data_IF_748415978211
#
_entry.id   IF_748415978211
#
_cell.length_a   1.000
_cell.length_b   1.000
_cell.length_c   1.000
_cell.angle_alpha   90.00
_cell.angle_beta   90.00
_cell.angle_gamma   90.00
#
_symmetry.space_group_name_H-M   'P 1'
#
loop_
_entity.id
_entity.type
_entity.pdbx_description
1 polymer ?
#
# COMPACT_ATOMS: atom_id res chain seq x y z
N UNK A 1 27.02 -17.16 22.28
CA UNK A 1 26.91 -16.41 21.51
C UNK A 1 25.34 -15.58 21.42
N UNK A 2 24.91 -14.74 22.39
CA UNK A 2 23.69 -14.14 22.88
C UNK A 2 23.47 -13.53 21.05
N UNK A 3 22.58 -14.07 20.16
CA UNK A 3 21.91 -13.00 18.91
C UNK A 3 21.21 -12.06 19.26
N UNK A 4 21.39 -11.15 19.91
CA UNK A 4 20.77 -9.70 20.10
C UNK A 4 20.67 -9.37 18.88
N UNK A 5 18.94 -9.64 18.96
CA UNK A 5 17.83 -9.52 18.38
C UNK A 5 17.89 -8.11 18.12
N UNK A 6 18.55 -6.46 18.03
CA UNK A 6 17.75 -5.47 17.88
C UNK A 6 16.51 -5.47 16.92
N UNK A 7 15.67 -5.16 17.71
CA UNK A 7 14.81 -4.45 17.16
C UNK A 7 14.47 -3.24 17.15
N UNK A 8 14.75 -2.78 16.24
CA UNK A 8 15.39 -1.32 15.73
C UNK A 8 13.65 -0.43 15.49
N UNK A 9 13.61 0.75 16.28
CA UNK A 9 11.99 1.38 16.47
C UNK A 9 11.63 2.02 14.75
N UNK A 10 11.96 1.20 14.15
CA UNK A 10 11.39 2.09 12.20
C UNK A 10 11.28 0.92 11.60
N UNK A 11 10.03 -0.05 11.76
CA UNK A 11 9.65 -1.50 10.90
C UNK A 11 9.85 -0.96 9.30
N UNK A 12 10.91 -1.14 9.07
CA UNK A 12 11.61 -0.50 7.35
C UNK A 12 11.22 -2.05 6.73
N UNK A 13 9.53 -1.76 6.12
CA UNK A 13 8.99 -2.74 4.89
C UNK A 13 9.63 -2.90 3.94
N UNK A 14 11.46 -2.41 4.03
CA UNK A 14 11.97 -2.38 2.54
C UNK A 14 12.94 -2.89 3.28
N UNK A 15 14.13 -4.06 1.98
CA UNK A 15 14.98 -4.46 2.48
C UNK A 15 16.29 -3.19 2.46
N UNK A 16 17.37 -3.28 3.64
CA UNK A 16 17.71 -2.14 3.82
C UNK A 16 18.59 -1.67 2.65
N UNK A 17 19.62 -2.36 1.73
CA UNK A 17 19.90 -2.16 0.77
C UNK A 17 18.98 -2.20 -0.44
N UNK A 18 17.57 -1.84 -0.36
CA UNK A 18 17.30 -1.25 -1.94
C UNK A 18 17.45 0.17 -2.00
N UNK A 19 17.64 0.25 -2.94
CA UNK A 19 18.12 1.75 -3.60
C UNK A 19 17.05 2.57 -3.66
N UNK A 20 15.84 1.71 -4.03
CA UNK A 20 14.71 2.61 -3.18
C UNK A 20 13.96 3.17 -2.15
N UNK A 21 14.73 2.76 -1.48
CA UNK A 21 14.31 2.86 0.55
C UNK A 21 13.99 4.22 0.72
N UNK A 22 14.94 4.84 0.44
CA UNK A 22 15.18 6.71 0.95
C UNK A 22 14.01 7.25 -0.02
N UNK A 23 13.96 7.31 -1.01
CA UNK A 23 12.94 7.43 -2.27
C UNK A 23 11.82 7.39 -1.65
N UNK A 24 11.51 6.10 -1.59
CA UNK A 24 10.07 5.31 -0.73
C UNK A 24 9.69 6.10 0.54
N UNK A 25 10.35 6.44 1.25
CA UNK A 25 10.03 7.19 2.73
C UNK A 25 10.47 8.30 2.60
N UNK A 26 10.68 8.98 1.72
CA UNK A 26 11.04 10.57 1.51
C UNK A 26 9.30 10.99 0.70
N UNK A 27 8.96 10.37 -0.56
CA UNK A 27 8.19 10.59 -0.88
C UNK A 27 6.52 9.93 -0.68
N UNK A 28 6.81 8.83 0.15
CA UNK A 28 5.12 7.89 0.44
C UNK A 28 5.48 7.65 1.97
N UNK A 29 6.39 8.03 3.25
CA UNK A 29 6.38 8.26 4.18
C UNK A 29 5.10 8.51 5.19
N UNK A 30 4.28 9.35 4.77
CA UNK A 30 3.61 10.35 5.11
C UNK A 30 2.21 8.89 4.86
N UNK A 31 1.76 7.97 3.78
CA UNK A 31 1.05 7.38 3.73
C UNK A 31 1.43 6.30 4.14
N UNK A 32 2.89 5.80 4.60
CA UNK A 32 3.07 4.66 5.63
C UNK A 32 2.93 4.96 6.80
N UNK A 33 3.48 6.12 7.09
CA UNK A 33 3.13 6.52 8.72
C UNK A 33 1.68 7.50 9.04
N UNK A 34 0.80 6.87 8.59
CA UNK A 34 -0.66 7.18 8.15
C UNK A 34 -0.48 8.69 8.80
N UNK A 35 0.26 10.12 8.45
CA UNK A 35 0.19 11.30 8.41
C UNK A 35 -0.50 11.94 7.07
N UNK A 36 -1.08 11.65 7.03
CA UNK A 36 -1.79 12.76 5.83
C UNK A 36 -1.70 14.20 6.13
N UNK A 37 -0.44 14.91 5.36
CA UNK A 37 -0.67 16.09 5.24
C UNK A 37 -2.17 17.13 5.09
N UNK A 38 -2.61 18.12 5.63
CA UNK A 38 -3.53 18.75 5.50
C UNK A 38 -3.34 19.34 4.36
N UNK A 39 -4.27 19.14 2.87
CA UNK A 39 -5.72 20.01 2.26
C UNK A 39 -4.22 20.60 1.09
N UNK A 40 -5.13 20.52 -0.45
CA UNK A 40 -4.87 21.20 -1.82
C UNK A 40 -3.77 20.43 -2.74
N UNK A 41 -2.76 20.03 -2.46
CA UNK A 41 -1.82 19.97 -3.20
C UNK A 41 -2.24 18.48 -3.57
N UNK A 42 -2.46 17.32 -3.36
CA UNK A 42 -2.97 15.83 -3.25
C UNK A 42 -3.87 15.91 -4.12
N UNK A 43 -5.16 16.52 -4.17
CA UNK A 43 -6.43 16.54 -4.86
C UNK A 43 -6.24 16.67 -6.07
N UNK A 44 -5.53 18.04 -6.61
CA UNK A 44 -5.24 18.34 -7.56
C UNK A 44 -4.02 16.98 -8.46
N UNK A 45 -3.07 16.27 -8.12
CA UNK A 45 -2.39 15.11 -8.51
C UNK A 45 -2.74 13.87 -8.45
N UNK A 46 -4.33 13.82 -7.51
CA UNK A 46 -4.96 12.25 -7.89
C UNK A 46 -5.78 12.51 -9.16
N UNK A 47 -6.34 14.03 -8.96
CA UNK A 47 -6.86 14.21 -10.56
C UNK A 47 -6.35 13.88 -11.72
N UNK A 48 -5.11 13.76 -12.04
CA UNK A 48 -4.50 13.98 -13.22
C UNK A 48 -4.18 12.17 -13.65
N UNK A 49 -3.50 11.47 -12.66
CA UNK A 49 -3.50 9.91 -12.41
C UNK A 49 -4.95 9.85 -12.02
N UNK A 50 -6.01 10.13 -11.62
CA UNK A 50 -7.38 9.26 -11.93
C UNK A 50 -7.65 9.18 -13.36
N UNK A 51 -7.72 10.52 -13.48
CA UNK A 51 -8.58 10.77 -15.40
C UNK A 51 -7.52 10.05 -16.51
N UNK A 52 -5.89 9.81 -16.15
CA UNK A 52 -5.86 9.10 -17.25
C UNK A 52 -5.80 7.61 -16.88
N UNK A 53 -6.27 6.88 -15.60
CA UNK A 53 -6.59 5.22 -15.15
C UNK A 53 -7.75 5.73 -15.99
N UNK A 54 -8.81 6.63 -15.87
CA UNK A 54 -10.42 6.46 -16.01
C UNK A 54 -10.42 6.09 -17.86
N UNK A 55 -9.59 7.05 -18.07
CA UNK A 55 -9.69 6.97 -19.82
C UNK A 55 -9.28 6.12 -20.62
N UNK A 56 -7.81 4.90 -20.06
CA UNK A 56 -7.12 4.08 -20.26
C UNK A 56 -7.98 2.68 -20.33
N UNK A 57 -8.92 2.89 -18.74
CA UNK A 57 -9.46 1.35 -18.28
C UNK A 57 -10.75 1.37 -19.01
N UNK A 58 -11.39 2.67 -19.84
CA UNK A 58 -12.93 2.82 -19.54
C UNK A 58 -13.71 2.95 -18.58
N UNK A 59 -13.15 3.31 -17.25
CA UNK A 59 -13.56 3.40 -15.92
C UNK A 59 -13.91 5.11 -15.94
N UNK A 60 -14.90 5.10 -14.78
CA UNK A 60 -14.91 6.53 -14.09
C UNK A 60 -14.67 6.44 -12.78
N UNK A 61 -14.19 8.04 -13.02
CA UNK A 61 -13.28 8.02 -11.67
C UNK A 61 -13.73 9.63 -10.89
N UNK A 62 -13.89 9.57 -10.10
CA UNK A 62 -15.02 10.03 -8.98
C UNK A 62 -14.07 10.33 -7.49
N UNK A 63 -13.25 11.77 -7.66
CA UNK A 63 -12.21 11.53 -6.46
C UNK A 63 -12.81 11.22 -4.71
N UNK A 64 -13.89 12.05 -4.56
CA UNK A 64 -14.89 11.45 -3.32
C UNK A 64 -15.75 10.78 -3.87
N UNK A 65 -16.02 10.10 -3.07
CA UNK A 65 -17.19 8.52 -2.89
C UNK A 65 -18.42 9.34 -2.84
N UNK A 66 -19.82 9.34 -3.69
CA UNK A 66 -20.96 10.40 -3.59
C UNK A 66 -21.79 9.97 -2.31
N UNK A 67 -21.76 10.51 -1.29
CA UNK A 67 -22.49 10.63 0.16
C UNK A 67 -23.56 9.75 -0.16
N UNK A 68 -24.57 10.71 -1.68
CA UNK A 68 -25.90 9.78 -1.19
C UNK A 68 -25.88 8.94 -2.21
N UNK A 69 -25.70 8.26 -3.22
CA UNK A 69 -25.56 7.16 -3.50
C UNK A 69 -25.34 6.40 -2.59
N UNK A 70 -26.50 5.04 -2.79
CA UNK A 70 -26.61 3.71 -2.25
C UNK A 70 -25.92 2.78 -3.08
N UNK A 71 -24.81 3.35 -3.31
CA UNK A 71 -23.99 2.75 -4.64
C UNK A 71 -23.39 1.41 -4.35
N UNK A 72 -24.18 -0.41 -4.51
CA UNK A 72 -23.02 -1.29 -4.43
C UNK A 72 -22.09 -1.44 -5.30
N UNK A 73 -21.61 -0.53 -5.97
CA UNK A 73 -20.46 -0.64 -6.54
C UNK A 73 -19.67 -0.70 -5.84
N UNK A 74 -19.00 -0.60 -4.79
CA UNK A 74 -18.23 -1.10 -3.57
C UNK A 74 -18.32 -2.60 -2.72
N UNK A 75 -19.08 -3.00 -2.97
CA UNK A 75 -19.30 -4.41 -2.17
C UNK A 75 -18.73 -5.11 -2.65
N UNK A 76 -18.77 -6.00 -1.57
CA UNK A 76 -17.35 -7.49 -1.88
C UNK A 76 -18.16 -8.33 -2.48
N UNK A 77 -19.48 -8.57 -2.62
CA UNK A 77 -20.48 -9.19 -4.40
C UNK A 77 -20.36 -8.72 -5.20
N UNK A 78 -19.68 -7.66 -5.18
CA UNK A 78 -19.39 -6.71 -7.06
C UNK A 78 -18.17 -7.72 -7.60
N UNK A 79 -18.38 -8.56 -8.29
CA UNK A 79 -17.02 -8.94 -9.00
C UNK A 79 -16.21 -7.92 -10.04
N UNK A 80 -15.05 -7.60 -9.54
CA UNK A 80 -13.93 -6.96 -10.60
C UNK A 80 -14.40 -6.34 -11.58
N UNK A 81 -15.06 -6.86 -12.58
CA UNK A 81 -15.30 -7.20 -13.92
C UNK A 81 -16.61 -6.16 -14.24
N UNK A 82 -17.54 -5.77 -12.93
CA UNK A 82 -18.77 -5.01 -13.16
C UNK A 82 -18.30 -3.29 -12.32
N UNK A 83 -17.15 -3.40 -11.96
CA UNK A 83 -17.18 -2.09 -10.83
C UNK A 83 -16.62 -0.88 -12.64
N UNK A 84 -17.18 -0.32 -12.83
CA UNK A 84 -17.36 1.03 -13.12
C UNK A 84 -16.32 1.76 -13.17
N UNK A 85 -16.55 1.74 -11.38
CA UNK A 85 -15.87 3.59 -10.70
C UNK A 85 -15.17 3.01 -10.10
N UNK A 86 -13.76 4.41 -9.68
CA UNK A 86 -13.11 4.27 -8.59
C UNK A 86 -12.72 5.40 -7.82
N UNK A 87 -12.17 5.58 -6.83
CA UNK A 87 -12.22 6.94 -6.21
C UNK A 87 -10.60 7.29 -5.71
N UNK A 88 -10.20 8.28 -5.19
CA UNK A 88 -8.61 8.59 -4.83
C UNK A 88 -7.93 7.67 -4.07
N UNK A 89 -8.93 6.90 -3.16
CA UNK A 89 -8.21 5.77 -1.88
C UNK A 89 -7.74 4.35 -3.00
N UNK A 90 -8.75 3.91 -4.44
CA UNK A 90 -8.22 3.07 -4.78
C UNK A 90 -6.65 3.52 -6.04
N UNK A 91 -6.72 5.22 -5.93
CA UNK A 91 -5.47 4.98 -6.66
C UNK A 91 -4.17 5.12 -5.51
N UNK A 92 -4.43 5.21 -4.08
CA UNK A 92 -3.17 5.22 -3.10
C UNK A 92 -3.17 3.53 -3.09
N UNK A 93 -4.02 2.75 -3.22
CA UNK A 93 -4.19 1.55 -2.62
C UNK A 93 -3.43 0.77 -3.87
N UNK A 94 -3.41 1.59 -4.85
CA UNK A 94 -2.38 1.00 -6.20
C UNK A 94 -1.56 1.06 -6.53
N UNK A 95 -1.01 2.49 -6.06
CA UNK A 95 0.08 2.50 -6.12
C UNK A 95 1.19 2.34 -4.90
N UNK A 96 0.18 1.89 -3.50
CA UNK A 96 0.92 1.29 -2.36
C UNK A 96 1.41 -0.19 -3.29
N UNK A 97 0.71 -0.72 -3.46
CA UNK A 97 0.79 -2.48 -4.53
C UNK A 97 2.44 -2.24 -5.16
N UNK A 98 2.03 -1.44 -6.34
CA UNK A 98 2.98 -0.81 -7.30
C UNK A 98 4.57 -0.87 -6.26
N UNK A 99 4.83 -0.04 -5.63
CA UNK A 99 5.68 0.42 -4.79
C UNK A 99 6.74 -0.73 -4.16
N UNK A 100 5.73 -1.48 -3.41
CA UNK A 100 6.09 -2.99 -3.11
C UNK A 100 6.47 -3.94 -3.81
N UNK A 101 6.54 -3.88 -5.34
CA UNK A 101 6.68 -4.34 -6.11
C UNK A 101 8.39 -4.69 -6.64
N UNK A 102 9.07 -6.05 -6.36
CA UNK A 102 10.62 -5.96 -6.32
C UNK A 102 11.01 -5.88 -7.95
N UNK A 103 9.79 -6.20 -9.29
CA UNK A 103 9.57 -6.45 -10.22
C UNK A 103 10.22 -4.87 -10.61
N UNK A 104 8.89 -4.66 -10.07
CA UNK A 104 8.62 -2.65 -10.34
C UNK A 104 10.21 -1.90 -9.97
N UNK A 105 10.45 -2.25 -9.16
CA UNK A 105 11.78 -1.66 -8.21
C UNK A 105 12.93 -1.30 -9.15
N UNK A 106 13.34 -2.56 -9.93
CA UNK A 106 14.31 -3.27 -10.69
C UNK A 106 14.63 -2.43 -11.64
N UNK A 107 13.19 -2.11 -11.84
CA UNK A 107 13.11 -0.90 -13.25
C UNK A 107 13.92 0.24 -13.10
N UNK A 108 13.49 0.82 -12.34
CA UNK A 108 13.86 2.35 -12.08
C UNK A 108 15.56 1.94 -11.01
N UNK A 109 16.43 0.82 -10.65
CA UNK A 109 17.43 0.94 -10.34
C UNK A 109 18.43 1.59 -11.03
N UNK A 110 18.17 1.96 -12.41
CA UNK A 110 19.09 2.78 -13.51
C UNK A 110 18.77 3.98 -13.49
N UNK A 111 17.47 4.70 -13.02
CA UNK A 111 17.05 6.02 -13.05
C UNK A 111 17.07 6.44 -12.08
N UNK A 112 18.13 6.31 -10.38
CA UNK A 112 17.32 7.16 -9.50
C UNK A 112 17.09 8.72 -9.51
N UNK A 113 17.84 9.39 -10.40
CA UNK A 113 17.68 10.82 -10.17
C UNK A 113 16.08 11.55 -10.88
N UNK A 114 15.74 10.86 -12.38
CA UNK A 114 14.75 11.14 -12.88
C UNK A 114 13.20 11.19 -12.07
N UNK A 115 12.75 10.80 -10.83
CA UNK A 115 11.79 10.33 -10.13
C UNK A 115 11.29 9.14 -10.85
N UNK A 116 10.47 8.55 -9.87
CA UNK A 116 9.83 6.86 -10.02
C UNK A 116 8.44 7.37 -10.63
N UNK A 117 7.88 7.16 -11.78
CA UNK A 117 6.33 7.22 -12.03
C UNK A 117 5.88 5.94 -12.40
N UNK A 118 4.40 5.81 -10.86
CA UNK A 118 3.89 4.86 -11.03
C UNK A 118 3.25 4.56 -12.59
N UNK A 119 3.50 3.66 -13.33
CA UNK A 119 2.65 3.08 -15.01
C UNK A 119 1.43 2.95 -14.20
N UNK A 120 0.55 3.43 -15.54
CA UNK A 120 -0.79 3.64 -15.86
C UNK A 120 -0.76 1.57 -15.32
N UNK A 121 -2.14 1.38 -14.66
CA UNK A 121 -2.40 -0.08 -15.21
C UNK A 121 -2.69 -0.85 -16.79
N UNK A 122 -2.28 -1.97 -16.87
CA UNK A 122 -2.57 -2.15 -18.40
C UNK A 122 -4.20 -2.53 -18.68
N UNK A 123 -4.84 -2.94 -17.48
CA UNK A 123 -5.78 -3.22 -17.98
C UNK A 123 -6.72 -3.23 -16.33
N UNK A 124 -8.19 -3.11 -16.44
CA UNK A 124 -8.89 -3.01 -15.35
C UNK A 124 -8.96 -4.40 -14.32
N UNK A 125 -8.71 -5.55 -15.01
CA UNK A 125 -8.57 -6.94 -13.80
C UNK A 125 -6.89 -6.90 -13.38
N UNK A 126 -6.01 -6.02 -14.07
CA UNK A 126 -4.61 -5.87 -12.95
C UNK A 126 -5.01 -4.38 -11.92
N UNK A 127 -5.80 -3.40 -12.42
CA UNK A 127 -5.54 -2.38 -11.41
C UNK A 127 -6.71 -2.57 -10.36
N UNK A 128 -7.85 -3.64 -10.36
CA UNK A 128 -8.61 -3.93 -9.49
C UNK A 128 -7.54 -5.06 -8.43
N UNK A 129 -6.94 -6.21 -8.90
CA UNK A 129 -6.17 -6.86 -8.41
C UNK A 129 -5.37 -6.38 -7.47
N UNK A 130 -4.79 -4.96 -8.31
CA UNK A 130 -3.63 -4.57 -7.09
C UNK A 130 -4.20 -3.69 -5.85
N UNK A 131 -5.38 -2.97 -6.32
CA UNK A 131 -6.10 -2.30 -5.33
C UNK A 131 -6.63 -3.18 -4.13
N UNK A 132 -6.76 -4.18 -4.25
CA UNK A 132 -7.28 -5.60 -3.65
C UNK A 132 -5.87 -5.51 -2.66
N UNK A 133 -4.68 -6.25 -3.35
CA UNK A 133 -3.42 -6.48 -2.22
C UNK A 133 -2.66 -4.80 -1.89
N UNK A 134 -2.55 -4.24 -2.26
CA UNK A 134 -2.49 -2.84 -2.13
C UNK A 134 -2.93 -2.37 -0.84
N UNK A 135 -4.72 -1.99 -0.81
CA UNK A 135 -5.33 -2.00 0.41
C UNK A 135 -5.02 -3.11 2.11
N UNK A 136 -4.77 -4.52 1.73
CA UNK A 136 -4.90 -5.49 2.67
C UNK A 136 -2.97 -4.97 2.92
N UNK A 137 -2.62 -4.75 2.25
CA UNK A 137 -0.91 -4.50 1.95
C UNK A 137 -0.70 -3.64 3.54
N UNK A 138 -1.47 -2.50 3.19
CA UNK A 138 -1.20 -1.21 3.82
C UNK A 138 -2.44 -1.57 4.77
N UNK A 139 -3.28 -2.35 5.17
CA UNK A 139 -3.61 -2.18 6.62
C UNK A 139 -2.95 -2.90 7.22
N UNK A 140 -2.41 -3.98 7.05
CA UNK A 140 -1.44 -4.88 7.51
C UNK A 140 -0.12 -3.90 8.35
N UNK A 141 0.37 -3.13 7.09
CA UNK A 141 1.29 -2.04 7.76
C UNK A 141 0.94 -1.36 8.89
N UNK A 142 -0.44 -0.57 8.72
CA UNK A 142 -0.84 0.41 9.18
C UNK A 142 -1.08 -0.31 10.98
N UNK A 143 -1.70 -1.60 11.42
CA UNK A 143 -1.81 -2.18 12.25
C UNK A 143 -0.80 -2.74 13.30
N UNK A 144 0.43 -3.13 12.42
CA UNK A 144 2.01 -3.25 13.21
C UNK A 144 2.49 -1.87 13.61
N UNK A 145 2.14 -1.16 12.86
CA UNK A 145 2.41 0.49 13.55
C UNK A 145 1.52 1.25 14.31
N UNK A 146 0.59 0.43 15.29
CA UNK A 146 -0.06 1.02 15.84
C UNK A 146 0.33 0.19 17.14
N UNK A 147 0.68 -1.22 17.26
CA UNK A 147 1.01 -2.37 17.76
C UNK A 147 2.10 -1.85 18.46
N UNK A 148 3.11 -1.66 17.72
CA UNK A 148 4.64 -0.79 18.42
C UNK A 148 4.28 -0.05 18.70
N UNK A 149 3.60 1.04 18.82
CA UNK A 149 3.54 2.67 19.31
C UNK A 149 2.73 2.20 20.70
N UNK A 150 2.06 1.17 21.19
CA UNK A 150 1.67 0.62 22.66
C UNK A 150 2.62 0.00 23.21
N UNK A 151 3.41 -0.57 22.67
CA UNK A 151 4.70 -1.64 23.73
C UNK A 151 5.29 -0.52 24.67
N UNK A 152 5.95 0.82 23.23
CA UNK A 152 6.70 2.06 24.02
C UNK A 152 5.51 3.07 25.45
N UNK A 153 4.43 2.72 25.29
CA UNK A 153 3.39 3.47 26.11
C UNK A 153 2.97 2.77 27.66
N UNK A 154 3.48 1.55 27.10
CA UNK A 154 2.98 0.53 28.42
C UNK A 154 3.54 -0.30 28.98
N UNK A 155 3.92 -0.38 30.31
CA UNK A 155 4.69 -1.15 31.37
C UNK A 155 3.63 -1.31 32.24
N UNK A 156 3.15 -2.64 31.68
CA UNK A 156 1.86 -3.72 32.57
C UNK A 156 2.25 -5.29 32.18
N UNK A 157 2.40 -5.57 33.07
CA UNK A 157 2.96 -7.13 33.45
C UNK A 157 2.30 -8.38 33.51
N UNK A 158 2.13 -9.00 32.72
CA UNK A 158 1.65 -10.81 32.93
C UNK A 158 0.32 -11.17 31.66
N UNK A 159 0.85 -12.17 31.20
CA UNK A 159 0.74 -13.28 30.00
C UNK A 159 -0.11 -12.60 28.87
N UNK A 160 0.29 -11.79 28.25
CA UNK A 160 -0.40 -11.58 27.05
C UNK A 160 0.95 -11.29 25.58
N UNK A 161 2.00 -11.21 26.26
CA UNK A 161 3.62 -11.55 25.43
C UNK A 161 3.24 -12.72 23.96
N UNK A 162 2.32 -13.77 24.38
CA UNK A 162 3.01 -14.79 23.52
C UNK A 162 1.74 -14.94 22.41
N UNK A 163 0.70 -14.12 22.89
CA UNK A 163 -0.68 -14.36 21.38
C UNK A 163 -0.48 -13.27 20.90
N UNK A 164 0.32 -11.93 21.14
CA UNK A 164 0.49 -10.70 20.34
C UNK A 164 1.61 -11.33 18.95
N UNK A 165 2.77 -12.04 19.78
CA UNK A 165 4.00 -12.83 18.72
C UNK A 165 3.19 -13.74 17.55
N UNK A 166 1.81 -14.29 17.99
CA UNK A 166 1.56 -14.99 17.00
C UNK A 166 0.82 -14.09 15.41
N UNK A 167 0.02 -12.74 15.92
CA UNK A 167 -0.65 -12.49 15.20
C UNK A 167 0.19 -11.78 14.33
N UNK A 168 1.64 -11.26 15.22
CA UNK A 168 2.20 -10.51 14.19
C UNK A 168 2.97 -11.25 13.07
N UNK A 169 3.86 -12.35 13.83
CA UNK A 169 4.35 -13.39 13.24
C UNK A 169 3.22 -13.71 11.43
N UNK A 170 1.70 -13.94 11.90
CA UNK A 170 0.93 -14.00 10.58
C UNK A 170 0.76 -12.79 9.80
N UNK A 171 0.74 -11.49 10.24
CA UNK A 171 1.08 -10.56 9.80
C UNK A 171 1.92 -10.30 8.49
N UNK A 172 3.15 -10.64 9.28
CA UNK A 172 4.72 -10.49 8.58
C UNK A 172 4.44 -11.71 7.31
N UNK A 173 4.08 -12.63 7.85
CA UNK A 173 4.04 -13.50 6.31
C UNK A 173 3.39 -13.72 5.48
N UNK A 174 1.78 -12.83 5.88
CA UNK A 174 0.63 -12.02 4.98
C UNK A 174 1.28 -11.27 4.29
N UNK A 175 2.24 -10.56 4.80
CA UNK A 175 3.01 -9.37 3.95
C UNK A 175 4.17 -9.96 3.05
N UNK A 176 4.47 -10.88 3.40
CA UNK A 176 5.63 -11.33 2.12
C UNK A 176 4.94 -11.98 1.56
N UNK A 177 3.70 -12.85 1.32
CA UNK A 177 2.87 -13.46 0.43
C UNK A 177 2.45 -12.43 -0.84
N UNK A 178 1.93 -11.78 -0.01
CA UNK A 178 1.26 -10.55 -1.14
C UNK A 178 2.02 -9.67 -1.96
N UNK A 179 3.22 -9.67 -0.93
CA UNK A 179 4.59 -8.84 -1.58
C UNK A 179 5.15 -10.03 -3.45
N UNK A 180 5.04 -11.25 -2.34
CA UNK A 180 5.04 -12.75 -3.91
C UNK A 180 3.88 -12.28 -5.16
N UNK A 181 2.88 -12.08 -4.81
CA UNK A 181 1.61 -11.93 -5.70
C UNK A 181 2.08 -10.82 -6.41
N UNK A 182 2.21 -9.62 -5.88
CA UNK A 182 1.68 -8.50 -6.58
C UNK A 182 3.35 -9.20 -7.77
N UNK A 183 4.77 -9.58 -7.60
CA UNK A 183 5.51 -9.48 -8.35
C UNK A 183 4.83 -10.81 -9.47
N UNK A 184 4.40 -11.31 -9.12
CA UNK A 184 3.78 -12.33 -10.14
C UNK A 184 2.71 -11.85 -11.28
N UNK A 185 2.02 -10.94 -10.32
CA UNK A 185 0.86 -10.14 -11.30
C UNK A 185 1.70 -9.54 -12.27
N UNK A 186 3.11 -8.63 -11.50
CA UNK A 186 4.01 -7.70 -12.76
C UNK A 186 4.86 -8.38 -13.65
N UNK A 187 4.83 -9.73 -13.60
CA UNK A 187 5.42 -10.20 -14.19
C UNK A 187 4.87 -10.92 -15.84
N UNK A 188 3.69 -11.30 -15.79
CA UNK A 188 2.55 -11.54 -16.20
C UNK A 188 2.00 -10.55 -17.22
#
# INVERSE_FOLDING_TARGET
MKASWGYSSEIDWLDPGDPMRATIRQQLGGLLHGHVPHENLHAQRDSALGNLVARQLDLIYTPEPSSHEVCFAESAEVRPEFRSTFHSNHLIEYCYAMVFSSVFRKRFKDFPNEGFLIPAPPDASFFWRMIRIGNELRLLHLQENIDTSLEHQGSVMGSKELSIDVELLDAMERTKTLRREIDVICEG
#
